data_IF_104747789888
#
_entry.id   IF_104747789888
#
_cell.length_a   1.000
_cell.length_b   1.000
_cell.length_c   1.000
_cell.angle_alpha   90.00
_cell.angle_beta   90.00
_cell.angle_gamma   90.00
#
_symmetry.space_group_name_H-M   'P 1'
#
loop_
_entity.id
_entity.type
_entity.pdbx_description
1 polymer ?
#
# COMPACT_ATOMS: atom_id res chain seq x y z
N UNK A 1 -24.01 6.13 -2.04
CA UNK A 1 -23.22 7.08 -2.01
C UNK A 1 -21.66 6.52 -2.10
N UNK A 2 -21.12 7.91 -3.19
CA UNK A 2 -19.96 8.09 -3.66
C UNK A 2 -18.77 8.70 -2.67
N UNK A 3 -17.87 7.62 -2.48
CA UNK A 3 -16.64 8.40 -1.25
C UNK A 3 -15.42 8.82 -2.39
N UNK A 4 -15.10 10.06 -1.79
CA UNK A 4 -13.80 11.17 -2.37
C UNK A 4 -12.68 10.93 -1.55
N UNK A 5 -11.44 10.60 -2.17
CA UNK A 5 -10.02 10.42 -1.74
C UNK A 5 -9.53 11.39 -2.74
N UNK A 6 -8.51 12.85 -1.69
CA UNK A 6 -7.97 13.32 -2.14
C UNK A 6 -6.81 12.80 -2.17
N UNK A 7 -5.49 13.76 -2.82
CA UNK A 7 -4.36 13.21 -3.67
C UNK A 7 -3.88 14.15 -4.03
N UNK A 8 -2.44 14.04 -3.89
CA UNK A 8 -1.74 15.84 -4.20
C UNK A 8 -1.79 15.88 -5.81
N UNK A 9 -2.59 16.91 -6.27
CA UNK A 9 -2.98 17.31 -7.37
C UNK A 9 -4.21 16.51 -7.86
N UNK A 10 -4.89 15.52 -7.28
CA UNK A 10 -5.86 14.90 -7.96
C UNK A 10 -7.01 14.29 -7.31
N UNK A 11 -7.82 14.22 -7.27
CA UNK A 11 -9.33 13.72 -6.53
C UNK A 11 -10.03 12.70 -6.67
N UNK A 12 -9.99 11.68 -6.24
CA UNK A 12 -10.27 10.07 -7.51
C UNK A 12 -11.82 9.56 -6.20
N UNK A 13 -12.48 9.63 -7.04
CA UNK A 13 -14.45 9.18 -6.73
C UNK A 13 -14.59 8.42 -7.04
N UNK A 14 -15.08 7.09 -5.94
CA UNK A 14 -15.69 5.94 -6.35
C UNK A 14 -17.55 5.67 -5.84
N UNK A 15 -18.21 5.07 -6.27
CA UNK A 15 -18.66 4.32 -5.79
C UNK A 15 -19.32 3.15 -4.88
N UNK A 16 -19.60 3.24 -3.91
CA UNK A 16 -19.93 1.66 -2.87
C UNK A 16 -19.93 0.54 -3.11
N UNK A 17 -20.70 0.56 -4.65
CA UNK A 17 -20.29 -0.77 -5.23
C UNK A 17 -18.67 -1.02 -6.18
N UNK A 18 -18.43 0.08 -6.68
CA UNK A 18 -17.46 -0.56 -7.54
C UNK A 18 -15.55 -0.69 -5.99
N UNK A 19 -15.88 -0.55 -4.94
CA UNK A 19 -15.56 -0.52 -4.25
C UNK A 19 -15.38 -2.41 -3.51
N UNK A 20 -16.03 -2.95 -3.88
CA UNK A 20 -16.65 -4.26 -3.11
C UNK A 20 -15.91 -5.22 -3.39
N UNK A 21 -15.13 -5.10 -5.33
CA UNK A 21 -14.47 -6.04 -5.75
C UNK A 21 -13.12 -5.65 -5.68
N UNK A 22 -12.55 -4.61 -5.23
CA UNK A 22 -11.22 -4.09 -5.16
C UNK A 22 -10.48 -4.60 -4.12
N UNK A 23 -9.07 -5.01 -4.14
CA UNK A 23 -8.26 -4.91 -3.61
C UNK A 23 -7.26 -4.29 -3.68
N UNK A 24 -6.75 -3.67 -2.39
CA UNK A 24 -5.60 -2.48 -2.12
C UNK A 24 -4.49 -3.52 -1.26
N UNK A 25 -3.07 -2.72 -1.59
CA UNK A 25 -1.45 -3.72 -0.81
C UNK A 25 -1.25 -2.63 -0.65
N UNK A 26 -0.76 -2.76 0.84
CA UNK A 26 0.21 -1.63 1.41
C UNK A 26 1.50 -2.66 2.18
N UNK A 27 2.26 -1.66 2.02
CA UNK A 27 3.82 -2.74 2.70
C UNK A 27 4.56 -1.72 3.64
N UNK A 28 4.68 -2.36 4.63
CA UNK A 28 5.48 -1.13 5.82
C UNK A 28 6.70 -2.37 6.78
N UNK A 29 7.65 -1.41 7.73
CA UNK A 29 8.27 -2.20 8.61
C UNK A 29 6.87 -2.22 9.82
N UNK A 30 6.40 -1.34 9.86
CA UNK A 30 5.08 -1.22 11.03
C UNK A 30 6.07 -1.62 12.95
N UNK A 31 7.48 -1.18 12.82
CA UNK A 31 8.21 -1.02 14.01
C UNK A 31 7.50 -0.90 14.98
N UNK A 32 7.33 0.47 15.24
CA UNK A 32 6.25 1.19 16.11
C UNK A 32 5.10 1.04 15.75
N UNK A 33 3.58 0.46 15.88
CA UNK A 33 2.50 1.50 15.22
C UNK A 33 1.97 3.00 15.77
N UNK A 34 2.64 3.59 15.49
CA UNK A 34 2.24 5.03 15.12
C UNK A 34 1.05 5.58 14.31
N UNK A 35 0.58 6.71 14.72
CA UNK A 35 -0.08 6.99 14.15
C UNK A 35 -0.25 6.99 12.72
N UNK A 36 0.74 7.79 12.01
CA UNK A 36 0.95 7.59 10.75
C UNK A 36 1.22 6.17 10.22
N UNK A 37 1.37 5.08 10.30
CA UNK A 37 1.14 3.66 9.95
C UNK A 37 -0.80 3.33 10.42
N UNK A 38 -1.52 3.89 11.46
CA UNK A 38 -2.87 3.83 11.80
C UNK A 38 -3.90 4.56 10.23
N UNK A 39 -3.18 5.88 9.72
CA UNK A 39 -3.84 6.73 8.63
C UNK A 39 -3.60 5.89 7.35
N UNK A 40 -2.20 5.54 7.33
CA UNK A 40 -1.54 4.36 6.23
C UNK A 40 -2.63 3.11 5.92
N UNK A 41 -3.04 2.50 6.84
CA UNK A 41 -3.72 1.81 6.71
C UNK A 41 -5.36 1.83 6.47
N UNK A 42 -5.82 2.68 7.31
CA UNK A 42 -7.22 3.47 6.84
C UNK A 42 -7.32 4.41 5.43
N UNK A 43 -6.26 5.15 5.12
CA UNK A 43 -6.60 5.28 3.79
C UNK A 43 -6.48 4.21 2.58
N UNK A 44 -5.62 2.97 2.71
CA UNK A 44 -6.10 1.63 2.07
C UNK A 44 -7.15 1.31 1.76
N UNK A 45 -8.13 1.39 3.21
CA UNK A 45 -9.67 0.95 3.03
C UNK A 45 -10.43 2.13 2.89
N UNK A 46 -9.46 2.87 2.27
CA UNK A 46 -10.69 4.10 1.27
C UNK A 46 -10.59 4.03 -0.10
N UNK A 47 -9.93 3.04 -0.65
CA UNK A 47 -9.44 2.68 -2.00
C UNK A 47 -10.34 0.84 -2.34
N UNK A 48 -10.77 0.50 -1.19
CA UNK A 48 -10.60 -1.00 -1.20
C UNK A 48 -11.36 -1.41 -0.38
N UNK A 49 -12.23 -2.32 -1.10
CA UNK A 49 -12.75 -3.64 0.60
C UNK A 49 -11.97 -4.54 0.82
N UNK A 50 -10.73 -4.96 0.48
CA UNK A 50 -9.97 -5.86 0.72
C UNK A 50 -8.80 -5.02 0.87
N UNK A 51 -7.49 -5.69 1.83
CA UNK A 51 -6.68 -5.03 1.78
C UNK A 51 -5.43 -6.24 2.10
N UNK A 52 -4.59 -6.20 1.28
CA UNK A 52 -3.15 -7.06 1.80
C UNK A 52 -2.14 -6.20 2.36
N UNK A 53 -2.11 -6.42 3.82
CA UNK A 53 -0.97 -5.54 4.29
C UNK A 53 0.48 -6.39 4.93
N UNK A 54 1.64 -6.37 3.64
CA UNK A 54 2.89 -6.57 3.60
C UNK A 54 3.68 -5.92 4.89
N UNK A 55 4.40 -6.87 5.83
CA UNK A 55 5.29 -6.83 6.78
C UNK A 55 6.45 -7.11 6.60
N UNK A 56 7.17 -6.30 6.63
CA UNK A 56 8.79 -6.87 6.42
C UNK A 56 9.41 -7.83 7.73
N UNK A 57 10.25 -9.18 6.97
CA UNK A 57 10.73 -9.69 7.81
C UNK A 57 11.81 -9.45 8.44
N UNK A 58 12.29 -9.85 9.65
CA UNK A 58 13.45 -9.32 10.28
C UNK A 58 15.12 -9.66 9.44
N UNK A 59 14.75 -10.90 8.46
CA UNK A 59 16.19 -10.90 7.54
C UNK A 59 15.79 -9.61 7.05
N UNK A 60 14.75 -9.26 6.44
CA UNK A 60 14.67 -7.64 5.24
C UNK A 60 15.33 -6.39 5.87
N UNK A 61 14.72 -6.20 7.06
CA UNK A 61 15.18 -5.18 7.88
C UNK A 61 16.43 -4.97 8.51
N UNK A 62 17.15 -6.34 8.69
CA UNK A 62 18.50 -6.57 9.29
C UNK A 62 19.52 -5.64 8.51
N UNK A 63 20.87 -5.14 8.77
CA UNK A 63 21.36 -3.91 8.22
C UNK A 63 20.74 -2.89 6.89
N UNK A 64 19.07 -2.67 7.59
CA UNK A 64 19.04 -1.27 6.36
C UNK A 64 18.32 -0.42 7.51
N UNK A 65 18.22 -1.11 8.73
CA UNK A 65 17.70 0.18 9.68
C UNK A 65 18.99 0.41 10.44
N UNK A 66 19.47 1.95 11.09
CA UNK A 66 20.70 2.15 12.22
C UNK A 66 19.95 1.88 13.34
N UNK A 67 18.79 1.26 13.54
CA UNK A 67 18.31 0.97 14.87
C UNK A 67 17.93 -0.40 14.85
N UNK A 68 17.52 -1.21 15.97
CA UNK A 68 17.11 -2.13 16.45
C UNK A 68 15.60 -2.31 15.87
N UNK A 69 15.37 -2.92 15.15
CA UNK A 69 13.57 -3.15 14.82
C UNK A 69 13.05 -4.26 16.02
N UNK A 70 11.75 -4.17 16.02
CA UNK A 70 11.82 -5.21 17.06
C UNK A 70 10.88 -6.75 16.22
N UNK A 71 11.08 -7.52 16.70
CA UNK A 71 10.80 -9.07 15.86
C UNK A 71 9.65 -8.75 15.15
N UNK A 72 9.61 -9.45 14.09
CA UNK A 72 8.66 -9.66 13.35
C UNK A 72 7.25 -9.82 13.81
N UNK A 73 7.42 -10.86 15.02
CA UNK A 73 6.26 -11.75 15.41
C UNK A 73 5.20 -10.50 16.12
N UNK A 74 6.48 -9.89 17.03
CA UNK A 74 5.99 -8.56 17.85
C UNK A 74 5.15 -7.33 17.21
N UNK A 75 5.29 -6.91 15.88
CA UNK A 75 5.33 -6.33 14.66
C UNK A 75 3.78 -6.76 14.27
N UNK A 76 3.70 -8.21 13.75
CA UNK A 76 2.62 -8.69 13.58
C UNK A 76 1.56 -8.68 14.38
N UNK A 77 1.93 -9.14 15.81
CA UNK A 77 0.58 -8.89 16.87
C UNK A 77 0.18 -7.81 17.04
N UNK A 78 1.00 -6.78 17.08
CA UNK A 78 0.48 -5.51 17.24
C UNK A 78 -0.15 -5.01 16.41
N UNK A 79 0.00 -5.42 14.59
CA UNK A 79 -1.07 -5.31 13.74
C UNK A 79 -2.27 -5.91 13.79
N UNK A 80 -2.21 -7.03 14.26
CA UNK A 80 -3.34 -7.85 14.39
C UNK A 80 -3.93 -7.29 15.18
N UNK A 81 -3.84 -6.56 16.14
CA UNK A 81 -4.89 -6.64 17.41
C UNK A 81 -4.94 -4.94 16.57
N UNK A 82 -4.48 -4.25 15.81
CA UNK A 82 -4.93 -2.93 15.42
C UNK A 82 -6.53 -3.36 14.23
N UNK A 83 -5.76 -4.13 13.50
CA UNK A 83 -6.83 -4.17 12.30
C UNK A 83 -8.71 -5.14 12.82
N UNK A 84 -8.02 -6.02 13.95
CA UNK A 84 -8.96 -6.14 14.67
C UNK A 84 -9.86 -5.34 15.69
N UNK A 85 -9.24 -4.51 16.46
CA UNK A 85 -9.83 -3.11 16.88
C UNK A 85 -10.41 -2.07 15.90
N UNK A 86 -10.25 -1.91 14.70
CA UNK A 86 -11.07 -1.08 13.86
C UNK A 86 -12.24 -1.82 13.07
N UNK A 87 -12.12 -2.96 13.35
CA UNK A 87 -13.57 -3.93 12.74
C UNK A 87 -13.06 -3.93 11.21
N UNK A 88 -12.00 -4.51 10.92
CA UNK A 88 -11.36 -4.72 9.44
C UNK A 88 -10.41 -5.94 9.73
N UNK A 89 -10.48 -7.29 10.19
CA UNK A 89 -9.66 -8.06 10.59
C UNK A 89 -10.50 -8.95 9.32
N UNK A 90 -11.64 -9.32 8.61
CA UNK A 90 -11.99 -10.10 8.02
C UNK A 90 -12.18 -9.40 6.29
N UNK A 91 -11.54 -8.02 6.31
CA UNK A 91 -11.55 -7.84 5.10
C UNK A 91 -9.60 -7.59 4.77
N UNK A 92 -8.69 -8.29 5.45
CA UNK A 92 -7.30 -8.18 5.13
C UNK A 92 -6.85 -9.27 5.55
N UNK A 93 -5.54 -9.66 4.81
CA UNK A 93 -4.78 -10.36 5.05
C UNK A 93 -3.30 -9.68 5.17
N UNK A 94 -2.58 -10.30 6.60
CA UNK A 94 -1.27 -9.86 6.66
C UNK A 94 -0.34 -11.10 6.47
N UNK A 95 0.81 -11.02 5.49
CA UNK A 95 1.61 -11.02 4.59
C UNK A 95 3.07 -11.13 5.16
N UNK A 96 3.86 -12.06 5.02
CA UNK A 96 5.63 -11.60 5.46
C UNK A 96 6.45 -10.87 3.84
N UNK A 97 6.98 -10.16 4.19
CA UNK A 97 7.61 -9.53 2.97
C UNK A 97 9.42 -9.68 3.46
N UNK A 98 10.07 -10.86 2.68
CA UNK A 98 11.48 -11.15 3.65
C UNK A 98 12.33 -10.35 2.07
N UNK A 99 12.05 -10.41 0.86
CA UNK A 99 12.92 -10.11 -0.35
C UNK A 99 12.04 -9.26 -0.99
N UNK A 100 13.02 -8.35 -1.66
CA UNK A 100 12.36 -7.09 -2.34
C UNK A 100 12.40 -7.75 -3.99
N UNK A 101 13.38 -8.52 -4.34
CA UNK A 101 12.86 -9.73 -6.09
C UNK A 101 12.02 -10.35 -5.73
N UNK A 102 12.12 -11.56 -4.40
CA UNK A 102 11.11 -12.40 -4.90
C UNK A 102 9.42 -12.12 -4.80
N UNK A 103 9.44 -11.09 -3.94
CA UNK A 103 8.27 -9.87 -3.76
C UNK A 103 8.04 -9.89 -5.46
N UNK A 104 8.79 -8.96 -5.72
CA UNK A 104 8.24 -8.53 -7.33
C UNK A 104 7.83 -9.46 -8.27
N UNK A 105 8.43 -10.77 -7.73
CA UNK A 105 8.00 -12.21 -8.89
C UNK A 105 6.49 -12.79 -8.23
N UNK A 106 6.61 -12.94 -7.27
CA UNK A 106 5.68 -13.68 -6.41
C UNK A 106 4.75 -12.12 -6.84
N UNK A 107 4.55 -11.01 -6.63
CA UNK A 107 3.69 -9.62 -6.78
C UNK A 107 3.30 -10.07 -8.28
N UNK A 108 4.27 -10.31 -8.92
CA UNK A 108 3.96 -10.41 -10.58
C UNK A 108 3.08 -11.61 -11.30
N UNK A 109 3.29 -12.90 -10.45
CA UNK A 109 2.26 -13.91 -10.67
C UNK A 109 0.82 -13.82 -9.95
N UNK A 110 0.65 -13.03 -8.72
CA UNK A 110 -0.44 -13.31 -8.57
C UNK A 110 -1.54 -11.75 -8.99
N UNK A 111 -0.91 -11.02 -9.23
CA UNK A 111 -1.47 -9.93 -9.75
C UNK A 111 -1.32 -9.43 -11.32
N UNK A 112 -0.94 -10.51 -11.97
CA UNK A 112 -1.08 -10.31 -13.44
C UNK A 112 -1.78 -11.61 -14.13
N UNK A 113 -2.73 -11.76 -13.23
CA UNK A 113 -3.80 -13.02 -13.76
C UNK A 113 -5.11 -12.25 -13.80
N UNK A 114 -5.32 -11.76 -12.51
CA UNK A 114 -6.90 -11.36 -11.95
C UNK A 114 -6.84 -9.64 -12.42
N UNK A 115 -8.16 -8.97 -12.77
CA UNK A 115 -8.13 -7.82 -12.46
C UNK A 115 -8.37 -7.09 -11.48
N UNK A 116 -8.58 -7.83 -9.96
CA UNK A 116 -9.00 -7.27 -8.84
C UNK A 116 -7.82 -6.49 -7.96
N UNK A 117 -6.96 -6.44 -8.51
CA UNK A 117 -6.24 -5.54 -7.79
C UNK A 117 -5.67 -3.70 -8.12
N UNK A 118 -6.41 -3.30 -7.60
CA UNK A 118 -6.67 -1.91 -8.13
C UNK A 118 -5.88 -0.93 -7.67
N UNK A 119 -5.44 -1.28 -6.24
CA UNK A 119 -4.36 0.09 -5.85
C UNK A 119 -2.75 -0.56 -5.01
N UNK A 120 -1.78 -0.18 -5.13
CA UNK A 120 -0.83 -0.21 -4.84
C UNK A 120 0.13 0.57 -3.74
N UNK A 121 -0.18 0.61 -2.14
CA UNK A 121 0.44 1.94 -1.49
C UNK A 121 2.30 1.27 -1.34
N UNK A 122 3.22 2.07 -2.30
CA UNK A 122 4.79 1.77 -2.46
C UNK A 122 5.33 2.75 -1.66
N UNK A 123 6.72 1.92 -1.26
CA UNK A 123 7.50 3.22 -1.47
C UNK A 123 8.46 3.33 -2.16
N UNK A 124 9.07 4.61 -2.22
CA UNK A 124 9.61 4.90 -3.80
C UNK A 124 10.94 4.30 -4.17
N UNK A 125 11.44 3.11 -3.63
CA UNK A 125 12.18 2.44 -4.07
C UNK A 125 11.85 1.10 -5.01
N UNK A 126 10.51 0.93 -4.76
CA UNK A 126 9.58 -0.25 -5.62
C UNK A 126 8.44 0.71 -6.56
N UNK A 127 8.70 1.57 -6.33
CA UNK A 127 7.97 2.98 -7.94
C UNK A 127 8.18 2.00 -9.44
N UNK A 128 9.51 1.98 -9.46
CA UNK A 128 9.81 1.42 -11.11
C UNK A 128 9.33 -0.07 -11.28
N UNK A 129 9.62 -0.68 -10.17
CA UNK A 129 9.50 -2.00 -9.98
C UNK A 129 7.41 -2.06 -10.50
N UNK A 130 6.41 -1.08 -9.75
CA UNK A 130 5.15 -1.32 -10.14
C UNK A 130 4.99 -0.62 -11.20
N UNK A 131 5.43 0.34 -11.86
CA UNK A 131 5.42 0.61 -13.54
C UNK A 131 5.46 -0.70 -14.33
N UNK A 132 7.00 -0.92 -13.94
CA UNK A 132 6.78 -2.49 -14.74
C UNK A 132 5.95 -3.44 -14.66
N UNK A 133 5.33 -3.99 -13.52
CA UNK A 133 3.88 -4.56 -13.58
C UNK A 133 2.99 -3.77 -14.13
N UNK A 134 2.79 -2.71 -14.18
CA UNK A 134 1.30 -1.94 -14.88
C UNK A 134 1.74 -1.77 -16.38
N UNK A 135 2.68 -1.70 -17.17
CA UNK A 135 3.42 -2.31 -18.49
C UNK A 135 2.81 -3.93 -18.50
N UNK A 136 3.06 -4.80 -18.09
CA UNK A 136 2.97 -5.78 -18.09
C UNK A 136 1.17 -6.41 -18.11
N UNK A 137 0.84 -5.34 -17.42
CA UNK A 137 -0.89 -5.81 -17.23
C UNK A 137 -1.45 -5.39 -18.29
N UNK A 138 -1.22 -4.20 -18.48
CA UNK A 138 -1.70 -3.19 -19.91
C UNK A 138 -0.94 -4.14 -21.29
N UNK A 139 0.12 -4.68 -21.54
CA UNK A 139 0.22 -5.73 -22.29
C UNK A 139 -0.36 -7.11 -22.39
N UNK A 140 -1.02 -7.25 -21.20
CA UNK A 140 -2.24 -8.69 -21.10
C UNK A 140 -3.63 -8.04 -21.39
N UNK A 141 -3.73 -6.70 -21.71
CA UNK A 141 -4.93 -6.18 -21.88
C UNK A 141 -6.12 -6.11 -20.33
N UNK A 142 -5.41 -6.43 -19.14
CA UNK A 142 -5.69 -5.58 -17.66
C UNK A 142 -5.28 -4.11 -17.48
N UNK A 143 -6.47 -3.53 -16.30
CA UNK A 143 -6.22 -2.67 -16.01
C UNK A 143 -4.64 -2.39 -15.05
N UNK A 144 -4.23 -1.49 -15.62
CA UNK A 144 -3.31 -0.81 -14.59
C UNK A 144 -3.38 0.02 -13.11
N UNK A 145 -2.57 -0.74 -11.76
CA UNK A 145 -2.80 -0.25 -10.59
C UNK A 145 -2.22 0.88 -10.37
N UNK A 146 -3.48 1.13 -9.95
CA UNK A 146 -3.18 3.10 -8.90
C UNK A 146 -2.36 2.83 -7.59
N UNK A 147 -0.73 3.73 -8.26
CA UNK A 147 0.25 3.59 -7.62
C UNK A 147 0.16 4.99 -6.52
N UNK A 148 0.05 4.58 -5.20
CA UNK A 148 0.19 5.88 -4.40
C UNK A 148 1.48 5.69 -3.73
N UNK A 149 2.53 6.53 -3.60
CA UNK A 149 4.15 6.52 -3.21
C UNK A 149 4.18 7.41 -2.56
N UNK A 150 4.23 6.89 -0.72
CA UNK A 150 4.60 7.36 0.45
C UNK A 150 6.08 7.47 0.38
N UNK A 151 6.36 9.38 0.34
CA UNK A 151 7.19 9.73 0.46
C UNK A 151 8.54 9.09 1.50
N UNK A 152 9.17 9.19 1.78
CA UNK A 152 9.85 9.08 2.88
C UNK A 152 10.93 10.18 3.28
N UNK A 153 10.50 10.44 4.18
CA UNK A 153 10.77 12.27 4.92
C UNK A 153 11.88 11.65 5.73
N UNK A 154 13.00 12.21 6.14
CA UNK A 154 14.21 11.90 7.27
C UNK A 154 14.63 13.11 7.94
N UNK A 155 14.40 13.56 8.75
CA UNK A 155 15.10 14.47 9.97
C UNK A 155 16.26 13.45 10.78
N UNK A 156 17.55 14.29 10.74
CA UNK A 156 18.42 13.52 10.55
C UNK A 156 18.61 12.24 10.62
N UNK A 157 18.70 11.52 11.93
CA UNK A 157 18.74 10.23 12.31
C UNK A 157 17.47 9.70 12.27
N UNK A 158 16.03 10.04 12.73
CA UNK A 158 14.50 9.55 12.40
C UNK A 158 14.09 9.57 11.06
N UNK A 159 13.78 8.84 10.74
CA UNK A 159 12.53 8.38 9.79
C UNK A 159 11.67 9.11 9.86
N UNK A 160 11.13 10.12 9.59
CA UNK A 160 9.78 10.86 9.83
C UNK A 160 8.50 10.37 8.62
N UNK A 161 8.73 8.99 8.05
CA UNK A 161 7.66 8.63 8.00
C UNK A 161 6.39 8.40 8.84
N UNK A 162 6.87 7.88 10.11
CA UNK A 162 5.75 8.80 11.32
C UNK A 162 5.13 9.71 11.18
N UNK A 163 5.46 10.77 10.55
CA UNK A 163 4.76 12.19 11.07
C UNK A 163 4.24 12.63 9.80
N UNK A 164 5.28 12.36 8.65
CA UNK A 164 4.43 12.52 7.46
C UNK A 164 3.29 12.38 6.98
N UNK A 165 2.39 11.73 6.93
CA UNK A 165 0.83 11.37 6.71
C UNK A 165 0.18 12.77 7.30
N UNK A 166 0.46 13.60 8.24
CA UNK A 166 -0.25 14.90 8.48
C UNK A 166 0.17 15.79 7.14
N UNK A 167 1.37 15.73 5.84
CA UNK A 167 1.99 16.27 4.97
C UNK A 167 1.79 15.28 3.64
N UNK A 168 0.52 15.09 3.64
CA UNK A 168 0.18 14.11 2.48
C UNK A 168 0.44 14.18 1.20
N UNK A 169 1.95 14.68 0.96
CA UNK A 169 2.30 14.92 -0.93
C UNK A 169 2.29 13.59 -1.40
N UNK A 170 1.16 13.07 -1.42
CA UNK A 170 0.66 11.54 -2.21
C UNK A 170 0.75 11.31 -3.79
N UNK A 171 1.61 11.49 -4.73
CA UNK A 171 1.75 11.23 -5.97
C UNK A 171 1.10 10.23 -6.14
N UNK A 172 0.11 10.23 -7.03
CA UNK A 172 -0.62 8.97 -7.78
C UNK A 172 -0.57 9.46 -9.14
N UNK A 173 -0.08 8.21 -9.82
CA UNK A 173 0.26 8.19 -11.50
C UNK A 173 -1.30 7.55 -11.87
N UNK A 174 -1.82 8.55 -12.65
CA UNK A 174 -3.04 8.20 -13.62
C UNK A 174 -2.28 7.37 -14.38
N UNK A 175 -2.44 5.97 -14.37
CA UNK A 175 -2.79 4.94 -15.74
C UNK A 175 -3.52 5.48 -16.75
N UNK A 176 -3.17 5.60 -18.11
CA UNK A 176 -4.13 6.34 -19.26
C UNK A 176 -5.06 5.74 -19.12
N UNK A 177 -6.36 4.68 -18.27
CA UNK A 177 -7.21 4.36 -18.90
C UNK A 177 -8.73 4.33 -17.86
N UNK A 178 -8.49 4.92 -17.05
CA UNK A 178 -9.77 5.14 -15.78
C UNK A 178 -10.08 6.22 -15.29
N UNK A 179 -10.01 7.35 -16.04
CA UNK A 179 -10.38 8.72 -15.64
C UNK A 179 -11.77 9.28 -16.42
N UNK A 180 -12.73 7.98 -16.33
CA UNK A 180 -13.87 8.77 -16.91
C UNK A 180 -14.45 9.53 -15.98
N UNK A 181 -13.84 10.81 -15.93
CA UNK A 181 -14.30 11.97 -15.36
C UNK A 181 -15.66 11.71 -16.25
N UNK A 182 -17.07 11.71 -14.94
CA UNK A 182 -18.26 12.07 -15.05
C UNK A 182 -18.32 13.50 -15.21
N UNK A 183 -18.86 14.24 -16.16
CA UNK A 183 -18.99 14.98 -16.03
C UNK A 183 -20.53 16.07 -15.98
#
# INVERSE_FOLDING_TARGET
MIRTVPLKGNTINFSRDEIQERIATIGGTFDTLHQGHKDYINLAFDFAHYVIIYIKTDEYVNGKKIYQVRPYQERYEKLAEFVRRIGVKDKCEIRPHGNANDFVTDYLNEFTRHDVLYMAMVAPEYYEKFLAINRLRESKGMNSILLVVKPRFRDGNNDLSSSAVRCLGLEATPSMSSLNLIE
#
